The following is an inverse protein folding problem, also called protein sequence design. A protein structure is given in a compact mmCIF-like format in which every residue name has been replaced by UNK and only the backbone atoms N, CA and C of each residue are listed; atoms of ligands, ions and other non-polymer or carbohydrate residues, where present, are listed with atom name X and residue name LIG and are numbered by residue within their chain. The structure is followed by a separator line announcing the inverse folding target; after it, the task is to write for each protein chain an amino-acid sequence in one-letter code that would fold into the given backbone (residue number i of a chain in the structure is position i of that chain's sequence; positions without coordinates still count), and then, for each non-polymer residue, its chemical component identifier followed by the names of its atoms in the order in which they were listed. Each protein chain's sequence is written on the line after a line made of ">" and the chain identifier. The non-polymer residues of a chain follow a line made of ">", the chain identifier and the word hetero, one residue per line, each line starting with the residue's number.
data_IF_425442611334
#
_entry.id   IF_425442611334
#
_cell.length_a   1.000
_cell.length_b   1.000
_cell.length_c   1.000
_cell.angle_alpha   90.00
_cell.angle_beta   90.00
_cell.angle_gamma   90.00
#
_symmetry.space_group_name_H-M   'P 1'
#
loop_
_entity.id
_entity.type
_entity.pdbx_description
1 polymer ?
#
# COMPACT_ATOMS: atom_id res chain seq x y z
N UNK A 1 11.56 46.37 20.29
CA UNK A 1 11.25 44.96 21.18
C UNK A 1 10.40 44.02 20.66
N UNK A 2 9.78 43.81 19.86
CA UNK A 2 9.23 42.56 19.20
C UNK A 2 9.75 41.78 18.36
N UNK A 3 10.63 41.90 17.77
CA UNK A 3 10.99 41.09 16.79
C UNK A 3 11.78 39.71 17.42
N UNK A 4 12.35 39.84 18.63
CA UNK A 4 13.08 38.73 19.54
C UNK A 4 12.38 37.31 19.49
N UNK A 5 10.57 37.96 19.82
CA UNK A 5 9.80 37.08 20.73
C UNK A 5 9.34 36.35 19.76
N UNK A 6 9.28 37.04 18.40
CA UNK A 6 8.84 36.07 17.40
C UNK A 6 9.50 34.57 16.65
N UNK A 7 10.88 35.32 17.27
CA UNK A 7 11.55 33.96 16.50
C UNK A 7 11.73 32.99 17.24
N UNK A 8 11.94 33.40 18.60
CA UNK A 8 11.53 31.93 19.21
C UNK A 8 10.34 31.12 19.65
N UNK A 9 9.55 31.70 19.01
CA UNK A 9 7.86 31.46 19.09
C UNK A 9 7.60 30.73 17.85
N UNK A 10 8.27 30.61 16.29
CA UNK A 10 8.88 30.24 15.82
C UNK A 10 9.51 28.78 15.48
N UNK A 11 10.73 28.91 16.24
CA UNK A 11 11.80 27.96 16.32
C UNK A 11 10.71 26.57 17.30
N UNK A 12 10.01 26.89 18.29
CA UNK A 12 9.56 26.15 19.29
C UNK A 12 8.85 24.99 18.15
N UNK A 13 8.20 25.25 17.79
CA UNK A 13 6.71 24.71 16.27
C UNK A 13 7.45 23.54 15.46
N UNK A 14 8.79 23.56 15.07
CA UNK A 14 9.33 23.06 14.56
C UNK A 14 10.02 21.58 15.64
N UNK A 15 10.43 21.80 16.74
CA UNK A 15 11.23 20.72 17.51
C UNK A 15 10.13 19.64 18.00
N UNK A 16 8.75 20.50 18.11
CA UNK A 16 7.35 19.08 18.74
C UNK A 16 7.48 18.27 17.46
N UNK A 17 7.66 18.74 15.98
CA UNK A 17 6.99 17.86 15.09
C UNK A 17 8.16 16.46 14.53
N UNK A 18 9.32 17.02 14.73
CA UNK A 18 10.61 15.80 14.87
C UNK A 18 10.88 15.30 15.71
N UNK A 19 10.41 15.48 16.84
CA UNK A 19 10.04 14.76 18.01
C UNK A 19 8.73 13.47 18.26
N UNK A 20 8.08 13.72 17.19
CA UNK A 20 6.98 12.72 17.16
C UNK A 20 7.30 11.75 16.33
N UNK A 21 7.92 11.86 15.35
CA UNK A 21 8.48 11.00 13.79
C UNK A 21 10.16 10.19 14.74
N UNK A 22 10.50 10.16 15.60
CA UNK A 22 11.41 9.47 15.57
C UNK A 22 11.38 8.30 16.82
N UNK A 23 9.90 8.36 17.31
CA UNK A 23 9.64 7.38 18.86
C UNK A 23 8.68 5.97 18.02
N UNK A 24 9.28 6.02 17.10
CA UNK A 24 8.12 4.73 16.30
C UNK A 24 9.50 3.92 15.55
N UNK A 25 10.55 3.68 15.60
CA UNK A 25 11.59 3.11 14.96
C UNK A 25 12.81 2.60 15.75
N UNK A 26 12.53 2.47 17.51
CA UNK A 26 13.79 1.73 17.56
C UNK A 26 12.85 1.14 18.78
N UNK A 27 13.01 -0.45 18.66
CA UNK A 27 12.94 -1.47 20.00
C UNK A 27 11.54 -1.74 19.85
N UNK A 28 11.35 -2.37 18.95
CA UNK A 28 10.80 -3.87 18.23
C UNK A 28 12.12 -5.01 18.43
N UNK A 29 13.00 -4.66 19.82
CA UNK A 29 13.73 -5.74 19.91
C UNK A 29 12.80 -6.81 20.46
N UNK A 30 12.62 -7.84 19.83
CA UNK A 30 12.22 -9.31 20.15
C UNK A 30 12.71 -9.68 21.63
N UNK A 31 12.75 -9.14 22.56
CA UNK A 31 13.52 -9.45 24.02
C UNK A 31 12.52 -9.81 24.70
N UNK A 32 12.15 -11.20 24.26
CA UNK A 32 11.37 -12.41 25.13
C UNK A 32 12.14 -12.40 26.24
N UNK A 33 11.96 -12.19 27.47
CA UNK A 33 12.97 -12.53 28.71
C UNK A 33 13.02 -14.08 28.65
N UNK A 34 14.25 -14.48 28.21
CA UNK A 34 14.99 -15.84 28.89
C UNK A 34 14.76 -15.83 30.27
N UNK A 35 13.72 -15.93 31.09
CA UNK A 35 13.67 -15.88 32.63
C UNK A 35 12.89 -17.35 33.01
N UNK A 36 13.22 -18.53 33.32
CA UNK A 36 12.44 -19.22 33.96
C UNK A 36 11.47 -19.83 33.22
N UNK A 37 12.09 -21.07 32.47
CA UNK A 37 10.76 -22.02 32.22
C UNK A 37 11.58 -23.09 33.45
N UNK A 38 10.83 -23.28 34.74
CA UNK A 38 11.33 -23.59 35.76
C UNK A 38 9.97 -24.55 35.62
N UNK A 39 10.73 -26.09 35.41
CA UNK A 39 10.26 -27.37 35.53
C UNK A 39 9.06 -27.65 36.33
N UNK A 40 7.60 -27.71 35.82
CA UNK A 40 6.38 -28.50 36.79
C UNK A 40 6.01 -29.38 35.68
N UNK A 41 6.97 -30.38 35.68
CA UNK A 41 6.52 -31.48 34.84
C UNK A 41 6.95 -33.00 35.42
N UNK A 42 6.98 -33.45 36.45
CA UNK A 42 6.61 -34.57 37.27
C UNK A 42 5.20 -35.00 37.22
N UNK A 43 5.01 -35.40 35.95
CA UNK A 43 3.75 -35.73 35.72
C UNK A 43 3.48 -37.90 35.29
N UNK A 44 3.80 -38.64 35.64
CA UNK A 44 3.79 -39.88 35.47
C UNK A 44 3.93 -40.43 34.21
N UNK A 45 4.77 -41.18 33.33
CA UNK A 45 4.70 -41.69 32.11
C UNK A 45 3.90 -42.45 31.43
N UNK A 46 2.75 -41.69 31.03
CA UNK A 46 1.70 -42.41 29.66
C UNK A 46 2.62 -42.75 28.58
N UNK A 47 3.40 -44.02 28.72
CA UNK A 47 4.23 -43.92 27.47
C UNK A 47 3.47 -44.55 26.48
N UNK A 48 2.92 -43.56 25.35
CA UNK A 48 2.42 -43.80 24.20
C UNK A 48 1.25 -42.62 23.50
N UNK A 49 0.91 -41.80 24.03
CA UNK A 49 -0.02 -40.82 23.45
C UNK A 49 0.65 -39.76 22.97
N UNK A 50 2.03 -39.08 23.02
CA UNK A 50 2.91 -38.13 22.17
C UNK A 50 3.58 -38.46 20.77
N UNK A 51 3.75 -39.60 20.59
CA UNK A 51 4.18 -39.98 19.11
C UNK A 51 3.19 -39.89 18.11
N UNK A 52 2.44 -40.68 18.31
CA UNK A 52 0.97 -40.37 17.23
C UNK A 52 0.65 -39.29 17.21
N UNK A 53 0.08 -38.52 18.43
CA UNK A 53 -0.50 -37.38 18.31
C UNK A 53 0.45 -36.44 17.61
N UNK A 54 1.86 -36.23 17.95
CA UNK A 54 2.80 -35.22 17.16
C UNK A 54 2.73 -35.27 15.32
N UNK A 55 3.00 -36.69 15.25
CA UNK A 55 2.49 -37.24 14.17
C UNK A 55 1.38 -36.55 13.18
N UNK A 56 0.55 -37.15 13.87
CA UNK A 56 -0.74 -36.72 12.57
C UNK A 56 -0.69 -35.01 12.72
N UNK A 57 -0.47 -34.61 14.14
CA UNK A 57 -0.16 -33.00 14.08
C UNK A 57 0.52 -32.37 12.82
N UNK A 58 1.76 -32.89 12.64
CA UNK A 58 2.48 -32.48 11.23
C UNK A 58 1.96 -33.34 9.79
N UNK A 59 1.20 -34.39 9.92
CA UNK A 59 0.53 -34.38 9.01
C UNK A 59 -0.49 -33.83 8.40
N UNK A 60 -1.15 -33.08 8.93
CA UNK A 60 -2.21 -32.47 9.06
C UNK A 60 -1.40 -31.13 8.50
N UNK A 61 -0.79 -30.49 9.50
CA UNK A 61 -0.17 -29.25 8.93
C UNK A 61 0.55 -29.13 7.92
N UNK A 62 1.49 -30.03 7.34
CA UNK A 62 2.03 -30.39 6.05
C UNK A 62 0.56 -30.38 4.38
N UNK A 63 -0.29 -30.91 5.11
CA UNK A 63 -1.28 -31.00 3.72
C UNK A 63 -2.03 -29.73 3.73
N UNK A 64 -1.91 -28.50 5.09
CA UNK A 64 -2.90 -27.64 4.64
C UNK A 64 -2.20 -26.70 4.20
N UNK A 65 -0.63 -26.51 4.72
CA UNK A 65 0.54 -25.71 3.90
C UNK A 65 0.33 -26.06 2.30
N UNK A 66 0.55 -27.09 1.77
CA UNK A 66 0.61 -27.71 0.49
C UNK A 66 -0.37 -26.95 -0.23
N UNK A 67 -1.77 -26.73 0.06
CA UNK A 67 -3.31 -26.46 -0.89
C UNK A 67 -2.61 -24.43 -0.67
N UNK A 68 -2.26 -23.96 0.62
CA UNK A 68 -2.22 -22.85 0.58
C UNK A 68 -1.22 -22.24 -0.11
N UNK A 69 0.00 -22.42 -0.71
CA UNK A 69 0.88 -22.07 -1.92
C UNK A 69 0.56 -22.40 -3.12
N UNK A 70 -0.48 -22.86 -3.52
CA UNK A 70 -1.28 -23.16 -4.86
C UNK A 70 -2.54 -22.29 -4.72
N UNK A 71 -3.32 -21.82 -3.58
CA UNK A 71 -4.19 -20.34 -3.11
C UNK A 71 -3.15 -19.32 -3.83
N UNK A 72 -1.97 -19.06 -2.89
CA UNK A 72 -1.40 -17.64 -2.75
C UNK A 72 -0.78 -17.04 -3.72
N UNK A 73 -0.19 -18.13 -4.56
CA UNK A 73 0.40 -17.72 -6.03
C UNK A 73 -0.86 -16.91 -7.05
N UNK A 74 -1.67 -17.80 -7.18
CA UNK A 74 -3.17 -16.48 -7.55
C UNK A 74 -3.67 -15.51 -7.35
N UNK A 75 -3.54 -15.76 -6.08
CA UNK A 75 -4.36 -14.69 -5.38
C UNK A 75 -3.20 -13.36 -5.45
N UNK A 76 -1.79 -13.52 -5.50
CA UNK A 76 -1.09 -12.49 -5.92
C UNK A 76 -1.27 -11.59 -7.52
N UNK A 77 -1.19 -12.77 -8.56
CA UNK A 77 -1.58 -12.02 -9.73
C UNK A 77 -2.98 -11.46 -9.50
N UNK A 78 -3.84 -11.77 -9.09
CA UNK A 78 -5.22 -11.09 -9.24
C UNK A 78 -5.18 -9.61 -8.12
N UNK A 79 -4.82 -9.89 -7.18
CA UNK A 79 -4.00 -8.93 -6.35
C UNK A 79 -3.29 -7.32 -7.11
N UNK A 80 -2.47 -8.11 -7.89
CA UNK A 80 -1.53 -7.46 -9.12
C UNK A 80 -2.67 -6.25 -9.68
N UNK A 81 -2.93 -7.41 -9.88
CA UNK A 81 -4.40 -6.92 -11.68
C UNK A 81 -5.22 -5.75 -10.71
N UNK A 82 -5.72 -5.44 -9.25
CA UNK A 82 -6.74 -5.01 -9.00
C UNK A 82 -5.69 -3.84 -8.08
N UNK A 83 -4.70 -3.57 -7.97
CA UNK A 83 -3.84 -2.97 -7.52
C UNK A 83 -3.17 -1.95 -8.81
N UNK A 84 -3.32 -2.50 -9.54
CA UNK A 84 -3.15 -1.51 -10.84
C UNK A 84 -4.25 -0.66 -11.15
N UNK A 85 -5.37 -1.54 -11.03
CA UNK A 85 -6.88 -0.79 -11.45
C UNK A 85 -6.97 0.38 -10.64
N UNK A 86 -6.89 -0.14 -8.91
CA UNK A 86 -6.48 1.03 -8.06
C UNK A 86 -5.53 2.29 -8.31
N UNK A 87 -4.53 2.13 -8.96
CA UNK A 87 -3.72 3.16 -9.52
C UNK A 87 -4.05 4.06 -10.13
N UNK A 88 -4.69 3.24 -11.52
CA UNK A 88 -5.59 4.23 -12.24
C UNK A 88 -6.68 5.38 -12.00
N UNK A 89 -7.36 5.05 -10.98
CA UNK A 89 -8.55 5.24 -10.48
C UNK A 89 -7.92 6.44 -9.95
N UNK A 90 -6.87 6.67 -9.41
CA UNK A 90 -6.40 7.42 -8.29
C UNK A 90 -5.85 8.36 -8.72
N UNK A 91 -5.29 8.15 -10.03
CA UNK A 91 -4.80 9.03 -10.74
C UNK A 91 -5.78 10.04 -11.75
N UNK A 92 -7.15 8.92 -12.07
CA UNK A 92 -8.33 9.59 -12.49
C UNK A 92 -9.14 10.80 -11.67
N UNK A 93 -8.84 10.66 -10.55
CA UNK A 93 -9.46 11.01 -9.37
C UNK A 93 -8.74 12.47 -9.30
N UNK A 94 -7.31 12.34 -8.71
CA UNK A 94 -6.80 13.55 -9.21
C UNK A 94 -7.23 14.53 -10.40
N UNK A 95 -6.92 13.77 -11.64
CA UNK A 95 -7.02 14.68 -12.66
C UNK A 95 -8.20 15.28 -12.28
N UNK A 96 -9.39 14.64 -12.03
CA UNK A 96 -10.97 15.52 -12.09
C UNK A 96 -10.48 15.95 -10.99
N UNK A 97 -9.94 16.25 -9.93
CA UNK A 97 -10.04 17.18 -8.77
C UNK A 97 -9.00 18.49 -9.16
N UNK A 98 -7.76 18.06 -10.53
CA UNK A 98 -7.24 19.02 -10.88
C UNK A 98 -8.10 19.83 -11.80
N UNK A 99 -9.02 19.17 -12.85
CA UNK A 99 -9.81 19.75 -13.59
C UNK A 99 -10.85 20.73 -12.85
N UNK A 100 -11.79 20.29 -11.91
CA UNK A 100 -12.67 21.18 -10.87
C UNK A 100 -11.79 22.22 -10.31
N UNK A 101 -10.84 22.24 -10.05
CA UNK A 101 -10.08 23.56 -9.43
C UNK A 101 -9.56 24.51 -10.50
N UNK A 102 -9.44 24.24 -11.75
CA UNK A 102 -8.77 24.82 -12.43
C UNK A 102 -9.80 25.45 -13.54
N UNK A 103 -10.91 24.88 -13.31
CA UNK A 103 -12.17 25.48 -14.00
C UNK A 103 -12.26 25.27 -15.61
N UNK A 104 -11.55 23.69 -15.85
CA UNK A 104 -11.22 22.93 -16.87
C UNK A 104 -11.89 22.33 -17.56
N UNK A 105 -13.05 22.49 -18.91
CA UNK A 105 -13.72 21.59 -19.08
C UNK A 105 -13.54 20.19 -19.80
N UNK A 106 -14.03 19.01 -19.58
CA UNK A 106 -14.36 17.78 -19.61
C UNK A 106 -14.49 17.88 -21.30
N UNK A 107 -13.59 18.11 -22.01
CA UNK A 107 -14.19 18.75 -23.82
C UNK A 107 -13.24 17.41 -24.41
N UNK A 108 -12.69 16.59 -23.95
CA UNK A 108 -11.37 15.94 -24.83
C UNK A 108 -10.24 16.59 -25.92
N UNK A 109 -10.29 18.06 -26.00
CA UNK A 109 -9.26 19.08 -26.21
C UNK A 109 -8.13 19.38 -25.63
N UNK A 110 -8.54 19.71 -23.91
CA UNK A 110 -7.80 20.59 -23.53
C UNK A 110 -6.43 19.99 -22.72
N UNK A 111 -5.24 20.52 -23.14
CA UNK A 111 -3.58 19.97 -22.69
C UNK A 111 -3.71 19.35 -21.12
N UNK A 112 -3.09 18.40 -20.69
CA UNK A 112 -3.06 18.32 -19.28
C UNK A 112 -1.44 17.79 -19.29
N UNK A 113 -0.57 18.23 -18.71
CA UNK A 113 0.98 17.92 -18.02
C UNK A 113 0.79 17.04 -17.03
N UNK A 114 1.46 15.87 -17.21
CA UNK A 114 1.95 14.97 -15.86
C UNK A 114 2.35 15.59 -14.76
N UNK A 115 3.43 16.68 -14.81
CA UNK A 115 3.75 17.88 -14.02
C UNK A 115 2.91 18.94 -13.26
N UNK A 116 1.72 18.73 -13.80
CA UNK A 116 0.51 19.27 -13.19
C UNK A 116 0.29 18.25 -12.01
N UNK A 117 0.12 16.77 -12.12
CA UNK A 117 -0.89 15.65 -11.19
C UNK A 117 0.13 15.35 -10.67
N UNK A 118 1.42 15.19 -11.06
CA UNK A 118 2.50 14.57 -9.67
C UNK A 118 3.23 15.23 -9.59
N UNK A 119 3.61 15.22 -8.08
CA UNK A 119 4.58 15.87 -7.29
C UNK A 119 4.60 16.32 -5.91
N UNK A 120 5.96 16.55 -5.41
CA UNK A 120 5.34 16.93 -3.80
C UNK A 120 4.09 18.55 -3.97
N UNK A 121 3.36 18.93 -3.09
CA UNK A 121 2.31 19.45 -2.87
C UNK A 121 1.36 19.11 -3.87
N UNK A 122 1.16 18.49 -4.77
CA UNK A 122 0.52 18.19 -5.83
C UNK A 122 -0.68 17.50 -5.48
N UNK A 123 -1.36 16.87 -6.34
CA UNK A 123 -2.43 15.55 -6.15
C UNK A 123 -2.52 14.32 -5.90
N UNK A 124 -0.85 13.88 -6.41
CA UNK A 124 -0.36 12.63 -6.42
C UNK A 124 1.14 13.08 -6.20
N UNK A 125 1.72 12.44 -4.41
CA UNK A 125 3.01 12.81 -4.05
C UNK A 125 3.95 11.99 -5.00
N UNK A 126 3.95 11.12 -5.68
CA UNK A 126 4.80 10.28 -6.67
C UNK A 126 4.24 9.98 -7.90
N UNK A 127 4.36 8.95 -8.82
CA UNK A 127 3.88 8.71 -10.36
C UNK A 127 3.87 7.24 -9.68
N UNK A 128 3.02 6.10 -9.82
CA UNK A 128 2.32 5.00 -9.35
C UNK A 128 3.05 4.10 -10.50
N UNK A 129 3.98 3.27 -9.72
CA UNK A 129 4.67 1.82 -10.69
C UNK A 129 4.04 1.06 -10.81
N UNK A 130 3.47 0.47 -11.71
CA UNK A 130 2.80 -0.96 -11.67
C UNK A 130 3.28 -2.22 -10.98
N UNK A 131 2.12 -3.35 -9.97
CA UNK A 131 3.46 -4.21 -9.23
C UNK A 131 3.86 -5.12 -10.12
N UNK A 132 3.42 -5.37 -11.31
CA UNK A 132 3.53 -6.29 -12.20
C UNK A 132 4.37 -6.06 -13.52
N UNK A 133 5.25 -5.26 -13.04
CA UNK A 133 6.48 -4.42 -13.82
C UNK A 133 5.59 -3.95 -15.16
N UNK A 134 4.18 -3.25 -15.36
CA UNK A 134 3.83 -2.74 -16.46
C UNK A 134 4.09 -1.58 -16.69
N UNK A 135 4.27 -0.49 -17.54
CA UNK A 135 4.82 0.53 -17.73
C UNK A 135 3.04 1.35 -18.21
N UNK A 136 2.92 2.49 -17.26
CA UNK A 136 1.90 3.27 -17.11
C UNK A 136 1.93 4.28 -18.82
N UNK A 137 0.79 4.44 -19.70
CA UNK A 137 0.78 5.40 -20.22
C UNK A 137 -0.18 6.91 -20.02
N UNK A 138 0.39 7.83 -19.95
CA UNK A 138 -0.53 8.77 -19.39
C UNK A 138 -0.97 9.78 -20.53
N UNK A 139 -2.41 10.06 -21.15
CA UNK A 139 -2.92 10.73 -21.64
C UNK A 139 -2.87 12.07 -21.98
N UNK A 140 -2.13 12.86 -22.57
CA UNK A 140 -1.55 14.76 -22.30
C UNK A 140 -2.65 15.44 -22.53
N UNK A 141 -4.22 14.92 -22.50
CA UNK A 141 -5.71 15.53 -22.67
C UNK A 141 -6.53 14.75 -21.90
N UNK A 142 -7.19 15.81 -21.17
CA UNK A 142 -8.37 15.79 -20.38
C UNK A 142 -9.36 15.06 -20.89
N UNK A 143 -9.23 13.38 -20.21
CA UNK A 143 -10.01 12.86 -21.08
C UNK A 143 -11.96 13.06 -20.75
N UNK A 144 -12.74 12.50 -21.54
CA UNK A 144 -14.42 12.56 -21.67
C UNK A 144 -14.69 11.60 -20.61
N UNK A 145 -15.83 12.09 -20.08
CA UNK A 145 -16.51 11.02 -18.95
C UNK A 145 -16.77 9.55 -20.04
N UNK A 146 -16.55 8.58 -19.19
CA UNK A 146 -16.20 7.27 -19.20
C UNK A 146 -14.54 6.95 -20.42
N UNK A 147 -13.99 8.01 -20.21
CA UNK A 147 -12.32 7.29 -20.44
C UNK A 147 -11.30 7.32 -19.94
N UNK A 148 -10.28 6.60 -19.36
CA UNK A 148 -9.24 6.45 -18.62
C UNK A 148 -8.22 7.45 -18.99
N UNK A 149 -7.58 8.29 -17.65
CA UNK A 149 -6.59 9.35 -18.03
C UNK A 149 -4.94 8.49 -18.23
N UNK A 150 -4.80 7.10 -17.85
CA UNK A 150 -3.93 6.10 -17.47
C UNK A 150 -4.23 5.07 -18.02
N UNK A 151 -3.21 4.31 -18.93
CA UNK A 151 -3.29 2.91 -19.30
C UNK A 151 -2.18 2.11 -18.94
N UNK A 152 -2.48 0.61 -19.01
CA UNK A 152 -1.50 0.08 -18.29
C UNK A 152 -1.70 -0.87 -20.12
N UNK A 153 -0.33 -1.13 -20.18
CA UNK A 153 0.12 -1.94 -21.03
C UNK A 153 -0.01 -3.56 -21.01
N UNK A 154 -0.31 -4.29 -19.79
CA UNK A 154 -0.29 -5.46 -19.48
C UNK A 154 -1.90 -5.58 -19.91
N UNK A 155 -1.77 -6.56 -20.12
CA UNK A 155 -3.64 -7.15 -20.28
C UNK A 155 -4.08 -7.89 -18.90
N UNK A 156 -5.69 -7.35 -19.14
CA UNK A 156 -5.98 -7.14 -18.05
C UNK A 156 -6.18 -6.34 -16.60
N UNK A 157 -4.95 -5.53 -16.88
CA UNK A 157 -4.25 -4.44 -15.86
C UNK A 157 -5.55 -3.49 -16.16
N UNK A 158 -6.14 -3.64 -17.16
CA UNK A 158 -7.22 -2.08 -17.30
C UNK A 158 -8.77 -2.58 -17.16
N UNK A 159 -9.56 -1.04 -16.48
CA UNK A 159 -10.62 -1.47 -15.93
C UNK A 159 -11.81 -1.92 -17.06
N UNK A 160 -12.23 -2.85 -16.54
CA UNK A 160 -13.41 -3.50 -18.02
C UNK A 160 -14.41 -2.50 -17.77
N UNK A 161 -14.34 -1.78 -16.92
CA UNK A 161 -15.90 -0.69 -17.37
C UNK A 161 -15.41 0.79 -17.04
N UNK A 162 -15.58 1.96 -17.39
CA UNK A 162 -14.96 3.24 -17.10
C UNK A 162 -16.74 3.77 -17.07
N UNK A 163 -17.47 3.40 -16.96
CA UNK A 163 -18.81 3.72 -17.24
C UNK A 163 -19.24 5.09 -16.12
N UNK A 164 -18.62 4.96 -14.74
CA UNK A 164 -19.03 5.22 -13.46
C UNK A 164 -17.80 6.09 -12.77
N UNK A 165 -16.58 6.49 -13.70
CA UNK A 165 -15.33 7.04 -13.08
C UNK A 165 -15.35 8.04 -13.84
#
# INVERSE_FOLDING_TARGET
>A
MMGKIMLWFQARETDKSKRASQREMGDAEVDMPLGKFSSCGELAMARGMTLVELTVVILVILSLISVLFISGVKYKDGADQANCILNIRMVQQATRSWQNVNNVPADGETPIDEDAIYGDGKYLPFRPVCPSNGNYTFESIVPLPNDSVLTCDIEGHEPNRTTNW
#
